data_IF_524403829392
#
_entry.id   IF_524403829392
#
_cell.length_a   1.000
_cell.length_b   1.000
_cell.length_c   1.000
_cell.angle_alpha   90.00
_cell.angle_beta   90.00
_cell.angle_gamma   90.00
#
_symmetry.space_group_name_H-M   'P 1'
#
loop_
_entity.id
_entity.type
_entity.pdbx_description
1 polymer ?
#
# COMPACT_ATOMS: atom_id res chain seq x y z
N UNK A 1 -7.34 22.30 -9.34
CA UNK A 1 -6.50 21.80 -8.36
C UNK A 1 -5.22 21.31 -9.33
N UNK A 2 -3.70 21.79 -8.44
CA UNK A 2 -2.52 21.57 -8.86
C UNK A 2 -2.42 20.58 -9.34
N UNK A 3 -1.52 20.79 -10.81
CA UNK A 3 -1.08 19.72 -11.56
C UNK A 3 0.48 18.71 -9.86
N UNK A 4 -0.01 18.10 -9.99
CA UNK A 4 1.00 17.18 -9.48
C UNK A 4 1.28 16.03 -9.48
N UNK A 5 2.61 15.16 -10.19
CA UNK A 5 2.73 14.16 -10.67
C UNK A 5 2.64 12.81 -9.45
N UNK A 6 1.76 11.85 -9.06
CA UNK A 6 2.13 10.66 -8.40
C UNK A 6 3.56 9.91 -8.51
N UNK A 7 3.99 9.67 -7.34
CA UNK A 7 5.27 8.86 -7.18
C UNK A 7 5.07 8.11 -8.01
N UNK A 8 6.17 7.11 -8.69
CA UNK A 8 6.52 5.87 -9.23
C UNK A 8 6.79 5.06 -7.76
N UNK A 9 6.13 4.64 -6.78
CA UNK A 9 6.24 4.28 -5.47
C UNK A 9 7.61 2.87 -5.54
N UNK A 10 7.28 2.34 -6.87
CA UNK A 10 8.18 0.67 -7.25
C UNK A 10 9.66 1.34 -7.28
N UNK A 11 9.77 2.83 -7.91
CA UNK A 11 10.97 3.49 -8.13
C UNK A 11 11.57 3.68 -6.96
N UNK A 12 10.97 4.41 -6.39
CA UNK A 12 10.55 5.06 -5.15
C UNK A 12 11.23 4.04 -4.13
N UNK A 13 10.60 3.48 -3.62
CA UNK A 13 10.93 2.06 -3.02
C UNK A 13 12.21 0.79 -2.76
N UNK A 14 12.38 1.00 -4.38
CA UNK A 14 13.47 0.28 -4.99
C UNK A 14 14.37 0.12 -4.45
N UNK A 15 15.43 0.77 -3.40
CA UNK A 15 16.82 0.23 -2.72
C UNK A 15 16.36 -0.59 -1.86
N UNK A 16 14.78 -0.18 -0.69
CA UNK A 16 14.78 -1.21 0.46
C UNK A 16 14.53 -2.18 -0.20
N UNK A 17 12.90 -2.56 -1.20
CA UNK A 17 13.08 -3.76 -2.14
C UNK A 17 14.18 -4.68 -2.52
N UNK A 18 15.19 -4.01 -3.08
CA UNK A 18 16.46 -4.94 -3.22
C UNK A 18 17.24 -5.06 -2.18
N UNK A 19 17.22 -4.60 -1.12
CA UNK A 19 17.96 -4.91 0.18
C UNK A 19 17.44 -6.45 0.58
N UNK A 20 16.16 -6.84 0.33
CA UNK A 20 16.10 -8.08 0.38
C UNK A 20 15.84 -9.32 -0.17
N UNK A 21 16.18 -10.43 -0.19
CA UNK A 21 16.29 -11.66 -0.90
C UNK A 21 14.42 -11.90 -1.25
N UNK A 22 14.68 -12.44 -3.00
CA UNK A 22 13.53 -12.78 -3.30
C UNK A 22 12.20 -13.25 -2.63
N UNK A 23 12.77 -14.12 -1.77
CA UNK A 23 11.79 -14.80 -0.86
C UNK A 23 11.10 -14.03 0.25
N UNK A 24 12.03 -13.07 0.79
CA UNK A 24 11.19 -12.38 2.08
C UNK A 24 10.72 -10.88 1.03
N UNK A 25 10.46 -11.01 -0.41
CA UNK A 25 9.69 -10.16 -0.56
C UNK A 25 8.36 -9.66 -0.62
N UNK A 26 7.37 -10.83 -0.67
CA UNK A 26 6.15 -10.81 -0.82
C UNK A 26 6.13 -10.42 1.39
N UNK A 27 7.11 -10.83 1.89
CA UNK A 27 6.33 -9.96 3.49
C UNK A 27 6.89 -8.60 3.55
N UNK A 28 7.91 -8.40 2.93
CA UNK A 28 8.15 -6.72 2.64
C UNK A 28 7.30 -5.83 2.10
N UNK A 29 6.65 -6.70 1.46
CA UNK A 29 5.60 -6.15 0.74
C UNK A 29 4.09 -5.75 1.44
N UNK A 30 4.23 -6.98 2.54
CA UNK A 30 3.07 -6.93 3.37
C UNK A 30 3.19 -5.79 4.10
N UNK A 31 4.11 -5.67 4.53
CA UNK A 31 4.67 -4.91 6.19
C UNK A 31 4.38 -3.29 5.29
N UNK A 32 4.45 -3.13 3.85
CA UNK A 32 4.43 -1.80 3.26
C UNK A 32 2.79 -1.71 3.60
N UNK A 33 1.70 -2.47 3.24
CA UNK A 33 0.48 -2.61 3.27
C UNK A 33 -0.09 -2.09 4.85
N UNK A 34 0.69 -2.82 5.39
CA UNK A 34 -0.03 -1.96 7.18
C UNK A 34 0.49 -0.58 7.24
N UNK A 35 1.71 -0.34 6.60
CA UNK A 35 1.87 1.18 6.44
C UNK A 35 1.04 1.81 6.30
N UNK A 36 0.53 1.81 4.67
CA UNK A 36 -1.02 2.16 4.37
C UNK A 36 -1.93 1.95 5.11
N UNK A 37 -2.30 1.17 5.75
CA UNK A 37 -3.54 0.99 6.95
C UNK A 37 -3.39 2.33 7.79
N UNK A 38 -1.93 2.19 7.93
CA UNK A 38 -2.12 3.45 9.40
C UNK A 38 -2.16 4.83 8.56
N UNK A 39 -1.88 4.89 7.62
CA UNK A 39 -2.26 6.15 6.46
C UNK A 39 -3.78 6.50 6.67
N UNK A 40 -4.71 5.54 6.45
CA UNK A 40 -5.89 5.86 5.98
C UNK A 40 -6.54 5.99 7.63
N UNK A 41 -5.82 5.21 8.97
CA UNK A 41 -6.44 5.80 10.05
C UNK A 41 -6.28 7.26 10.81
N UNK A 42 -4.84 7.71 10.05
CA UNK A 42 -4.74 9.25 9.74
C UNK A 42 -5.69 10.18 9.35
N UNK A 43 -5.94 9.85 8.12
CA UNK A 43 -6.96 10.45 7.55
C UNK A 43 -8.45 10.20 8.01
N UNK A 44 -8.76 9.12 8.41
CA UNK A 44 -10.39 9.09 9.42
C UNK A 44 -9.96 10.02 9.94
N UNK A 45 -9.07 10.60 10.95
CA UNK A 45 -9.05 11.40 12.33
C UNK A 45 -9.18 12.85 11.49
N UNK A 46 -8.11 12.82 10.37
CA UNK A 46 -8.84 14.19 9.53
C UNK A 46 -10.09 14.90 9.32
N UNK A 47 -10.40 13.77 8.14
CA UNK A 47 -11.67 13.99 8.29
C UNK A 47 -12.86 12.81 8.93
N UNK A 48 -13.17 13.29 9.29
CA UNK A 48 -14.07 12.39 10.16
C UNK A 48 -15.75 11.70 10.23
N UNK A 49 -15.73 13.00 9.47
CA UNK A 49 -17.29 13.07 8.14
C UNK A 49 -17.31 11.46 7.16
N UNK A 50 -15.85 11.23 6.97
CA UNK A 50 -15.83 9.68 6.05
C UNK A 50 -14.96 8.68 7.02
N UNK A 51 -14.50 9.03 7.96
CA UNK A 51 -14.03 8.08 8.88
C UNK A 51 -14.20 6.33 8.30
N UNK A 52 -15.30 6.17 8.80
CA UNK A 52 -16.43 4.92 8.03
C UNK A 52 -15.34 4.05 6.90
N UNK A 53 -15.54 4.89 5.69
CA UNK A 53 -15.04 4.27 4.52
C UNK A 53 -13.65 4.13 4.58
N UNK A 54 -12.66 4.89 4.94
CA UNK A 54 -11.58 5.35 5.35
C UNK A 54 -10.14 4.42 6.10
N UNK A 55 -11.61 3.90 7.65
CA UNK A 55 -11.03 2.53 8.43
C UNK A 55 -11.62 1.95 7.32
N UNK A 56 -12.38 1.59 6.38
CA UNK A 56 -12.84 0.15 5.69
C UNK A 56 -11.14 -0.29 4.80
N UNK A 57 -10.74 0.67 4.36
CA UNK A 57 -10.01 0.94 3.52
C UNK A 57 -8.54 0.60 3.83
N UNK A 58 -8.71 0.75 5.20
CA UNK A 58 -7.58 0.51 6.50
C UNK A 58 -7.64 -0.81 6.51
N UNK A 59 -8.62 -1.23 6.99
CA UNK A 59 -9.10 -2.83 6.75
C UNK A 59 -8.53 -3.84 5.99
N UNK A 60 -9.18 -3.01 4.24
CA UNK A 60 -8.66 -4.08 3.14
C UNK A 60 -6.82 -3.85 3.37
N UNK A 61 -6.46 -2.77 3.39
CA UNK A 61 -4.48 -2.99 3.57
C UNK A 61 -4.01 -4.10 5.07
N UNK A 62 -4.71 -4.25 5.21
CA UNK A 62 -4.43 -5.26 6.46
C UNK A 62 -5.00 -6.75 6.15
N UNK A 63 -6.30 -7.15 5.44
CA UNK A 63 -6.39 -8.10 4.77
C UNK A 63 -5.67 -8.46 4.08
N UNK A 64 -4.91 -7.68 3.16
CA UNK A 64 -4.16 -8.00 2.38
C UNK A 64 -3.02 -8.19 2.98
N UNK A 65 -2.11 -7.56 3.94
CA UNK A 65 -1.31 -8.26 4.80
C UNK A 65 -1.14 -9.32 5.48
N UNK A 66 -2.63 -9.58 5.83
CA UNK A 66 -2.28 -10.97 6.14
C UNK A 66 -2.49 -12.32 5.41
N UNK A 67 -3.34 -11.99 4.37
CA UNK A 67 -3.83 -12.91 3.19
C UNK A 67 -1.87 -13.44 2.55
N UNK A 68 -0.98 -12.14 2.39
CA UNK A 68 0.09 -12.49 1.81
C UNK A 68 0.79 -12.73 2.93
N UNK A 69 1.06 -12.49 4.35
CA UNK A 69 1.80 -13.51 5.22
C UNK A 69 1.26 -14.92 5.36
N UNK A 70 0.19 -14.94 5.21
CA UNK A 70 -0.71 -17.02 5.61
C UNK A 70 -0.28 -17.61 4.38
N UNK A 71 0.28 -17.15 2.76
CA UNK A 71 0.65 -17.42 1.84
C UNK A 71 2.23 -17.63 1.72
N UNK A 72 2.76 -16.59 2.03
CA UNK A 72 4.19 -16.90 2.47
C UNK A 72 4.77 -16.37 3.58
N UNK A 73 4.55 -17.42 4.85
CA UNK A 73 5.03 -17.39 6.01
C UNK A 73 6.68 -17.05 5.51
N UNK A 74 7.08 -15.63 6.75
CA UNK A 74 8.28 -15.30 6.69
C UNK A 74 9.38 -16.58 7.56
N UNK A 75 10.07 -16.86 7.35
CA UNK A 75 11.57 -17.46 8.14
C UNK A 75 11.80 -16.11 8.89
N UNK A 76 11.97 -16.35 10.45
CA UNK A 76 12.60 -15.95 11.29
C UNK A 76 13.87 -14.63 11.02
N UNK A 77 14.84 -15.54 10.38
CA UNK A 77 15.46 -14.08 9.70
C UNK A 77 15.02 -13.40 7.84
N UNK A 78 14.24 -13.75 7.62
CA UNK A 78 13.21 -13.05 6.92
C UNK A 78 12.50 -12.06 7.54
N UNK A 79 11.75 -12.54 9.02
CA UNK A 79 11.10 -11.83 9.90
C UNK A 79 12.36 -10.50 10.41
N UNK A 80 13.72 -10.91 10.86
CA UNK A 80 14.32 -10.17 11.54
C UNK A 80 14.79 -8.90 10.59
N UNK A 81 15.25 -9.48 8.96
CA UNK A 81 15.44 -8.48 8.04
C UNK A 81 14.79 -7.37 7.73
N UNK A 82 13.37 -7.51 7.61
CA UNK A 82 12.53 -6.94 7.30
C UNK A 82 12.32 -5.94 8.01
N UNK A 83 12.26 -6.24 9.29
CA UNK A 83 12.00 -5.58 10.45
C UNK A 83 13.32 -4.26 10.96
N UNK A 84 14.12 -4.85 10.52
CA UNK A 84 15.59 -3.35 9.95
C UNK A 84 15.14 -2.19 8.97
N UNK A 85 14.67 -3.14 8.11
CA UNK A 85 14.56 -1.76 6.34
C UNK A 85 13.05 -1.39 6.78
N UNK A 86 12.08 -2.08 7.48
CA UNK A 86 10.69 -1.12 7.25
C UNK A 86 10.74 0.42 7.79
N UNK A 87 11.51 0.91 8.90
CA UNK A 87 11.60 1.87 9.42
C UNK A 87 12.04 3.19 8.38
N UNK A 88 13.18 2.19 7.69
CA UNK A 88 13.31 3.57 6.72
C UNK A 88 12.71 3.47 5.32
N UNK A 89 12.22 2.18 5.05
CA UNK A 89 10.91 2.26 3.62
C UNK A 89 9.84 2.85 4.35
N UNK A 90 9.19 2.31 5.58
CA UNK A 90 8.13 3.82 6.02
C UNK A 90 8.18 5.13 5.93
N UNK A 91 9.73 5.71 6.07
CA UNK A 91 10.03 6.98 6.26
C UNK A 91 10.11 7.27 5.00
N UNK A 92 10.77 6.83 3.87
CA UNK A 92 10.62 6.58 2.23
C UNK A 92 9.45 7.18 1.66
N UNK A 93 8.76 6.41 2.12
CA UNK A 93 6.74 6.02 1.61
C UNK A 93 5.92 7.33 1.94
N UNK A 94 6.38 7.86 3.22
CA UNK A 94 5.41 8.85 4.20
C UNK A 94 6.15 9.80 3.83
N UNK A 95 7.41 9.99 3.33
CA UNK A 95 8.09 11.25 2.36
C UNK A 95 7.17 11.81 1.48
N UNK A 96 6.73 11.01 0.46
CA UNK A 96 6.28 11.21 -0.99
C UNK A 96 4.60 11.70 -0.34
N UNK A 97 4.22 11.93 0.95
CA UNK A 97 2.96 12.90 1.23
C UNK A 97 3.32 14.16 1.79
N UNK A 98 4.16 14.32 2.78
CA UNK A 98 4.90 15.24 3.53
C UNK A 98 4.51 16.41 2.81
N UNK A 99 4.54 16.99 1.99
CA UNK A 99 4.18 18.24 1.47
C UNK A 99 3.13 18.76 0.82
N UNK A 100 2.35 17.90 0.86
CA UNK A 100 0.77 17.51 0.50
C UNK A 100 -0.35 18.04 1.28
N UNK A 101 -1.49 19.04 1.29
CA UNK A 101 -2.82 18.57 1.99
C UNK A 101 -3.15 17.11 2.05
N UNK A 102 -4.12 16.86 2.67
CA UNK A 102 -4.66 15.62 2.87
C UNK A 102 -5.65 15.35 1.60
N UNK A 103 -6.26 16.18 1.05
CA UNK A 103 -6.90 16.02 -0.36
C UNK A 103 -6.01 15.61 -1.31
N UNK A 104 -4.72 16.15 -1.16
CA UNK A 104 -3.91 15.51 -2.41
C UNK A 104 -3.09 14.80 -1.62
N UNK A 105 -2.78 14.56 -0.74
CA UNK A 105 -2.42 13.08 -0.12
C UNK A 105 -3.22 11.63 -0.60
N UNK A 106 -4.75 11.95 -0.46
CA UNK A 106 -5.40 10.82 -0.94
C UNK A 106 -5.53 10.89 -2.33
N UNK A 107 -5.25 11.67 -3.21
CA UNK A 107 -5.26 11.46 -4.99
C UNK A 107 -3.75 11.04 -4.90
N UNK A 108 -3.02 10.70 -4.50
CA UNK A 108 -1.45 10.03 -4.48
C UNK A 108 -1.65 8.45 -3.86
N UNK A 109 -2.54 8.54 -2.78
CA UNK A 109 -2.82 7.16 -2.33
C UNK A 109 -3.69 6.41 -3.41
N UNK A 110 -4.53 6.55 -4.11
CA UNK A 110 -5.16 6.40 -5.37
C UNK A 110 -4.54 5.61 -6.08
N UNK A 111 -3.34 6.42 -6.66
CA UNK A 111 -2.53 6.28 -7.53
C UNK A 111 -1.50 5.03 -7.42
N UNK A 112 -1.27 5.53 -5.48
CA UNK A 112 -0.63 4.27 -5.16
C UNK A 112 -1.06 2.58 -5.19
N UNK A 113 -2.17 2.66 -4.91
CA UNK A 113 -3.34 1.56 -4.79
C UNK A 113 -3.29 1.19 -6.08
N UNK A 114 -3.51 1.58 -7.47
CA UNK A 114 -3.30 1.10 -8.60
C UNK A 114 -1.72 0.42 -8.84
N UNK A 115 -1.02 1.22 -8.52
CA UNK A 115 0.63 0.82 -8.62
C UNK A 115 0.58 -0.71 -7.75
N UNK A 116 -0.20 -0.88 -6.33
CA UNK A 116 0.32 -2.16 -5.85
C UNK A 116 -0.78 -2.84 -6.38
N UNK A 117 -1.66 -3.03 -7.17
CA UNK A 117 -2.50 -3.94 -7.94
C UNK A 117 -1.77 -4.32 -9.12
N UNK A 118 -0.65 -3.34 -9.64
CA UNK A 118 -0.01 -3.70 -10.62
C UNK A 118 1.44 -4.38 -9.93
N UNK A 119 1.60 -4.42 -9.15
CA UNK A 119 2.81 -5.19 -8.35
C UNK A 119 2.46 -6.41 -7.61
N UNK A 120 0.90 -6.69 -7.28
CA UNK A 120 0.42 -8.61 -6.99
C UNK A 120 0.64 -8.69 -8.49
N UNK A 121 0.41 -8.45 -9.50
CA UNK A 121 -0.14 -8.68 -10.71
C UNK A 121 1.16 -9.48 -10.84
N UNK A 122 2.62 -8.42 -11.16
CA UNK A 122 3.92 -8.68 -11.89
C UNK A 122 4.36 -10.28 -10.94
N UNK A 123 4.02 -10.42 -9.53
CA UNK A 123 4.20 -11.93 -8.90
C UNK A 123 3.56 -12.89 -9.20
N UNK A 124 2.47 -12.93 -10.55
CA UNK A 124 2.13 -14.35 -11.03
C UNK A 124 3.28 -14.60 -11.73
N UNK A 125 3.98 -13.56 -12.46
CA UNK A 125 4.99 -14.55 -13.06
C UNK A 125 5.99 -15.47 -12.30
N UNK A 126 5.96 -15.05 -11.27
CA UNK A 126 6.98 -15.73 -9.94
C UNK A 126 6.33 -16.72 -9.20
N UNK A 127 5.38 -17.01 -8.94
CA UNK A 127 4.25 -17.71 -8.17
C UNK A 127 3.28 -17.83 -8.94
N UNK A 128 3.16 -18.62 -10.18
CA UNK A 128 2.14 -18.56 -11.29
C UNK A 128 0.83 -20.12 -10.86
N UNK A 129 1.33 -20.72 -9.47
CA UNK A 129 0.38 -21.55 -8.12
C UNK A 129 -0.46 -20.43 -7.51
N UNK A 130 -0.35 -19.11 -7.76
CA UNK A 130 -1.00 -18.48 -6.57
C UNK A 130 -2.09 -17.21 -7.56
N UNK A 131 -1.78 -17.01 -8.74
CA UNK A 131 -2.31 -16.44 -9.64
C UNK A 131 -3.69 -15.94 -9.30
N UNK A 132 -5.01 -16.76 -8.79
CA UNK A 132 -6.13 -16.62 -8.13
C UNK A 132 -5.89 -15.74 -7.06
N UNK A 133 -5.13 -15.88 -6.11
CA UNK A 133 -4.87 -15.09 -4.76
C UNK A 133 -4.11 -13.66 -5.33
N UNK A 134 -3.49 -13.47 -5.79
CA UNK A 134 -3.18 -12.56 -6.52
C UNK A 134 -3.24 -11.67 -7.48
N UNK A 135 -4.88 -11.99 -7.88
CA UNK A 135 -6.22 -10.97 -8.42
C UNK A 135 -7.04 -10.99 -7.39
N UNK A 136 -7.06 -11.85 -6.30
CA UNK A 136 -7.85 -11.21 -5.01
C UNK A 136 -7.26 -10.01 -4.49
N UNK A 137 -5.69 -9.98 -4.66
CA UNK A 137 -5.28 -8.91 -3.87
C UNK A 137 -5.55 -7.73 -4.76
N UNK A 138 -5.03 -7.55 -6.09
CA UNK A 138 -5.34 -6.77 -6.95
C UNK A 138 -6.74 -6.21 -6.83
N UNK A 139 -7.41 -6.65 -6.90
CA UNK A 139 -9.16 -6.25 -6.68
C UNK A 139 -9.48 -5.83 -5.25
N UNK A 140 -8.73 -5.88 -4.12
CA UNK A 140 -8.90 -5.09 -3.10
C UNK A 140 -8.25 -3.98 -3.36
N UNK A 141 -7.01 -3.89 -3.73
CA UNK A 141 -6.09 -2.18 -3.96
C UNK A 141 -7.20 -1.72 -4.79
N UNK A 142 -7.49 -2.02 -5.95
CA UNK A 142 -8.43 -1.45 -7.15
C UNK A 142 -9.57 -0.74 -6.26
N UNK A 143 -10.42 -1.58 -5.17
CA UNK A 143 -11.57 -1.36 -4.82
C UNK A 143 -11.20 -0.07 -3.37
N UNK A 144 -10.17 0.07 -3.20
CA UNK A 144 -9.56 1.08 -2.37
C UNK A 144 -9.19 2.41 -3.34
N UNK A 145 -9.00 2.06 -4.04
CA UNK A 145 -8.85 3.09 -4.78
C UNK A 145 -9.90 3.60 -5.52
N UNK A 146 -10.69 3.42 -6.06
CA UNK A 146 -12.20 3.19 -6.82
C UNK A 146 -12.73 4.38 -5.53
N UNK A 147 -12.61 3.67 -4.33
CA UNK A 147 -13.60 4.58 -2.77
C UNK A 147 -13.11 5.85 -3.06
N UNK A 148 -11.48 6.17 -3.49
CA UNK A 148 -11.07 7.26 -2.99
C UNK A 148 -11.43 8.16 -4.05
N UNK A 149 -11.42 7.54 -5.60
CA UNK A 149 -12.01 8.34 -6.58
C UNK A 149 -13.30 8.87 -6.64
N UNK A 150 -14.32 8.12 -5.56
CA UNK A 150 -15.66 8.55 -5.39
C UNK A 150 -15.99 9.49 -4.35
N UNK A 151 -15.10 9.50 -2.92
CA UNK A 151 -14.89 10.46 -2.41
C UNK A 151 -13.90 12.10 -2.27
N UNK A 152 -12.43 12.17 -3.30
CA UNK A 152 -12.26 13.09 -3.50
C UNK A 152 -13.04 14.13 -4.06
N UNK A 153 -13.91 14.19 -4.65
CA UNK A 153 -14.73 15.49 -5.23
C UNK A 153 -15.92 15.75 -4.13
N UNK A 154 -15.80 15.08 -3.45
CA UNK A 154 -17.11 15.51 -2.22
C UNK A 154 -16.19 16.10 -1.57
N UNK A 155 -14.64 16.21 -0.87
CA UNK A 155 -13.70 17.02 -0.36
C UNK A 155 -13.48 18.53 -1.04
N UNK A 156 -13.83 18.75 -2.21
CA UNK A 156 -13.60 19.91 -3.06
C UNK A 156 -14.29 20.66 -2.86
N UNK A 157 -15.73 20.85 -2.60
CA UNK A 157 -17.02 21.14 -2.29
C UNK A 157 -16.72 21.79 -0.36
#
# INVERSE_FOLDING_TARGET
MADFEIPNFGELLAEHLGAVPPEAYPFLLSQLERTAADRYRGWAQDVPEHAEGLLACAQSEDEIADRVESMFPPSAEHRALVARIIPEAKETYYSAFDSFTPIQQMTIQAGAERQGAGAWQNLKTLYPDRADEFDALSKIELGSADYLNTLLPTLLD
#
